data_IF_578759653324
#
_entry.id   IF_578759653324
#
_cell.length_a   1.000
_cell.length_b   1.000
_cell.length_c   1.000
_cell.angle_alpha   90.00
_cell.angle_beta   90.00
_cell.angle_gamma   90.00
#
_symmetry.space_group_name_H-M   'P 1'
#
loop_
_entity.id
_entity.type
_entity.pdbx_description
1 polymer ?
#
# COMPACT_ATOMS: atom_id res chain seq x y z
N UNK A 1 8.08 -15.93 -15.30
CA UNK A 1 8.06 -15.15 -14.54
C UNK A 1 8.93 -13.92 -14.78
N UNK A 2 8.78 -12.32 -14.14
CA UNK A 2 9.12 -11.60 -14.98
C UNK A 2 9.84 -10.40 -13.84
N UNK A 3 10.89 -9.83 -14.33
CA UNK A 3 11.53 -9.03 -13.34
C UNK A 3 10.41 -7.67 -12.58
N UNK A 4 10.13 -7.44 -11.68
CA UNK A 4 9.32 -6.13 -10.97
C UNK A 4 9.91 -5.13 -11.11
N UNK A 5 10.08 -4.52 -12.43
CA UNK A 5 10.44 -2.77 -11.95
C UNK A 5 9.47 -1.48 -11.51
N UNK A 6 8.60 -2.20 -11.40
CA UNK A 6 7.56 -0.47 -10.92
C UNK A 6 5.98 -1.53 -9.98
N UNK A 7 5.94 -0.94 -9.02
CA UNK A 7 4.91 -0.87 -8.19
C UNK A 7 3.83 0.02 -8.20
N UNK A 8 2.59 0.28 -8.66
CA UNK A 8 1.59 1.20 -7.91
C UNK A 8 0.43 0.63 -7.18
N UNK A 9 0.57 1.88 -6.23
CA UNK A 9 -0.59 1.53 -5.11
C UNK A 9 -1.42 2.97 -4.74
N UNK A 10 -2.17 2.28 -5.21
CA UNK A 10 -3.55 3.06 -4.94
C UNK A 10 -4.15 2.73 -3.40
N UNK A 11 -4.16 4.02 -2.62
CA UNK A 11 -5.00 4.02 -1.15
C UNK A 11 -5.62 5.32 -0.89
N UNK A 12 -7.41 4.59 -0.66
CA UNK A 12 -8.32 5.21 -0.61
C UNK A 12 -8.66 5.65 0.89
N UNK A 13 -8.87 6.77 1.44
CA UNK A 13 -8.94 6.82 2.68
C UNK A 13 -10.24 7.05 2.77
N UNK A 14 -10.89 7.10 4.03
CA UNK A 14 -12.68 7.25 3.83
C UNK A 14 -12.65 8.65 4.05
N UNK A 15 -13.82 9.81 3.70
CA UNK A 15 -14.39 10.68 4.03
C UNK A 15 -15.52 10.71 5.79
N UNK A 16 -14.58 10.58 6.83
CA UNK A 16 -15.31 10.60 7.88
C UNK A 16 -14.43 11.31 9.08
N UNK A 17 -15.18 11.49 9.92
CA UNK A 17 -14.66 12.78 10.76
C UNK A 17 -13.83 11.07 11.77
N UNK A 18 -12.47 11.89 11.60
CA UNK A 18 -10.97 11.25 12.25
C UNK A 18 -10.81 10.09 11.28
N UNK A 19 -11.11 10.18 10.34
CA UNK A 19 -10.79 8.86 9.06
C UNK A 19 -8.60 9.06 8.51
N UNK A 20 -8.71 10.13 8.49
CA UNK A 20 -7.25 10.40 8.13
C UNK A 20 -5.70 10.21 9.42
N UNK A 21 -4.81 9.60 8.75
CA UNK A 21 -3.77 9.32 10.23
C UNK A 21 -2.14 10.12 9.96
N UNK A 22 -1.40 9.90 10.99
CA UNK A 22 -0.22 10.21 10.57
C UNK A 22 0.70 9.16 11.11
N UNK A 23 -0.10 8.03 10.68
CA UNK A 23 0.99 6.89 11.17
C UNK A 23 1.63 6.07 10.04
N UNK A 24 2.03 5.33 9.91
CA UNK A 24 2.97 4.72 8.86
C UNK A 24 2.23 3.60 8.32
N UNK A 25 2.52 3.96 7.13
CA UNK A 25 1.65 2.46 5.32
C UNK A 25 3.20 1.83 5.71
N UNK A 26 2.20 0.63 5.21
CA UNK A 26 3.59 -0.38 5.18
C UNK A 26 3.07 -1.90 3.55
N UNK A 27 3.24 -1.82 2.42
CA UNK A 27 2.77 -2.66 1.80
C UNK A 27 3.90 -3.97 1.97
N UNK A 28 3.18 -5.16 2.24
CA UNK A 28 3.86 -6.17 2.21
C UNK A 28 3.77 -6.75 1.09
N UNK A 29 4.83 -7.44 -0.18
CA UNK A 29 4.66 -8.22 -1.67
C UNK A 29 6.32 -8.62 -1.33
N UNK A 30 6.14 -9.32 -2.26
CA UNK A 30 7.23 -10.77 -2.78
C UNK A 30 7.96 -10.68 -1.79
N UNK A 31 7.53 -10.87 -0.09
CA UNK A 31 8.19 -11.05 0.84
C UNK A 31 9.19 -10.27 1.80
N UNK A 32 8.41 -8.88 1.09
CA UNK A 32 9.55 -7.90 2.26
C UNK A 32 8.42 -6.58 2.69
N UNK A 33 8.49 -5.67 2.84
CA UNK A 33 7.62 -4.48 3.34
C UNK A 33 8.46 -3.67 2.14
N UNK A 34 7.72 -2.10 1.79
CA UNK A 34 7.90 -1.26 1.17
C UNK A 34 7.37 0.05 2.25
N UNK A 35 7.62 1.04 2.81
CA UNK A 35 7.02 2.24 3.30
C UNK A 35 6.98 2.87 2.14
N UNK A 36 5.12 3.43 2.37
CA UNK A 36 4.76 3.77 1.33
C UNK A 36 4.44 5.72 2.11
N UNK A 37 4.81 6.26 1.68
CA UNK A 37 5.11 7.83 2.39
C UNK A 37 5.51 9.09 1.31
N UNK A 38 5.17 10.43 1.20
CA UNK A 38 5.37 11.06 0.15
C UNK A 38 5.56 12.47 0.74
N UNK A 39 6.33 13.28 -0.32
CA UNK A 39 6.20 14.67 0.13
C UNK A 39 5.24 15.62 1.14
N UNK A 40 4.11 15.29 0.79
CA UNK A 40 2.22 15.66 0.89
C UNK A 40 2.19 15.09 1.71
N UNK A 41 0.83 15.76 2.45
CA UNK A 41 0.42 15.13 3.66
C UNK A 41 -0.46 14.10 3.29
N UNK A 42 -0.10 13.06 3.51
CA UNK A 42 -0.79 11.48 3.26
C UNK A 42 -1.74 11.16 4.06
N UNK A 43 -2.44 10.09 3.13
CA UNK A 43 -3.51 9.65 4.37
C UNK A 43 -4.21 10.50 4.44
N UNK A 44 -4.72 11.54 4.49
CA UNK A 44 -5.73 12.34 4.89
C UNK A 44 -7.07 11.85 4.52
N UNK A 45 -8.22 12.46 5.45
CA UNK A 45 -9.77 12.44 4.97
C UNK A 45 -10.32 12.55 3.79
N UNK A 46 -10.46 11.77 3.59
CA UNK A 46 -11.42 11.63 1.75
C UNK A 46 -9.96 11.49 0.62
N UNK A 47 -8.68 11.24 1.50
CA UNK A 47 -7.45 11.30 0.13
C UNK A 47 -7.94 9.90 -0.61
N UNK A 48 -7.54 10.27 -1.97
CA UNK A 48 -7.13 8.95 -2.89
C UNK A 48 -5.85 9.43 -3.91
N UNK A 49 -4.78 8.51 -3.46
CA UNK A 49 -3.65 8.95 -4.16
C UNK A 49 -3.02 7.53 -4.38
N UNK A 50 -2.00 7.58 -5.64
CA UNK A 50 -1.21 6.51 -5.86
C UNK A 50 0.13 6.89 -5.49
N UNK A 51 1.03 5.96 -4.83
CA UNK A 51 2.60 5.69 -4.80
C UNK A 51 3.09 4.71 -5.70
N UNK A 52 3.96 5.13 -6.49
CA UNK A 52 4.71 4.62 -6.93
C UNK A 52 6.20 4.40 -6.92
N UNK A 53 6.45 2.80 -6.80
CA UNK A 53 8.06 2.14 -6.14
C UNK A 53 8.74 2.42 -7.42
N UNK A 54 9.81 2.16 -7.20
CA UNK A 54 10.46 1.67 -8.70
C UNK A 54 10.74 2.52 -9.48
N UNK A 55 10.25 1.68 -10.99
CA UNK A 55 10.38 3.31 -11.93
C UNK A 55 9.54 3.81 -12.51
N UNK A 56 9.89 5.35 -12.31
CA UNK A 56 9.30 6.62 -11.93
C UNK A 56 8.45 6.92 -10.64
N UNK A 57 8.88 6.20 -9.70
CA UNK A 57 8.55 5.83 -8.19
C UNK A 57 8.44 7.56 -8.08
N UNK A 58 7.24 8.26 -6.18
CA UNK A 58 7.35 9.39 -5.99
C UNK A 58 6.74 9.40 -4.96
N UNK A 59 7.27 8.02 -3.98
CA UNK A 59 7.89 7.97 -2.48
C UNK A 59 8.70 8.35 -2.40
N UNK A 60 8.42 8.55 -0.71
CA UNK A 60 9.93 9.10 -0.29
C UNK A 60 11.44 7.86 0.04
N UNK A 61 12.46 7.50 0.54
CA UNK A 61 13.36 6.65 0.66
C UNK A 61 13.31 5.99 -0.70
N UNK A 62 12.94 6.08 -2.34
CA UNK A 62 13.43 5.66 -3.13
C UNK A 62 13.74 4.10 -3.36
N UNK A 63 15.31 4.63 -2.74
CA UNK A 63 16.70 3.92 -3.14
C UNK A 63 16.20 2.64 -1.82
N UNK A 64 15.50 2.44 -0.16
CA UNK A 64 14.97 1.65 0.13
C UNK A 64 13.85 0.72 -0.34
N UNK A 65 12.95 1.22 -0.92
CA UNK A 65 11.74 0.59 -1.45
C UNK A 65 11.38 0.65 -3.29
N UNK A 66 13.00 0.37 -3.67
CA UNK A 66 13.04 0.05 -4.99
C UNK A 66 13.30 -1.14 -4.71
N UNK A 67 11.51 -1.99 -5.75
CA UNK A 67 11.81 -3.64 -5.79
C UNK A 67 13.02 -3.94 -6.88
N UNK A 68 13.63 -3.03 -7.34
CA UNK A 68 14.87 -3.52 -8.17
C UNK A 68 15.98 -3.95 -7.74
N UNK A 69 15.50 -3.76 -5.73
CA UNK A 69 16.82 -3.52 -4.47
C UNK A 69 16.70 -4.31 -3.65
N UNK A 70 17.12 -5.73 -3.25
CA UNK A 70 17.32 -6.38 -4.34
C UNK A 70 16.51 -6.91 -5.48
N UNK A 71 16.59 -7.28 -6.51
CA UNK A 71 16.11 -7.48 -7.99
C UNK A 71 14.93 -8.42 -7.14
N UNK A 72 13.13 -8.25 -7.17
CA UNK A 72 12.07 -9.01 -7.03
C UNK A 72 11.84 -9.67 -8.48
N UNK A 73 11.23 -10.54 -8.26
CA UNK A 73 9.89 -11.03 -9.66
C UNK A 73 8.80 -11.20 -9.13
N UNK A 74 7.86 -11.23 -10.31
CA UNK A 74 6.40 -11.50 -9.75
C UNK A 74 6.28 -13.32 -9.73
N UNK A 75 7.06 -14.38 -9.76
CA UNK A 75 7.08 -15.28 -9.35
C UNK A 75 7.33 -15.42 -7.57
N UNK A 76 7.36 -14.71 -6.52
CA UNK A 76 7.25 -13.96 -5.76
C UNK A 76 5.66 -14.20 -4.61
N UNK A 77 5.15 -13.31 -5.54
CA UNK A 77 3.42 -12.52 -5.70
C UNK A 77 2.67 -13.78 -5.54
N UNK A 78 2.99 -14.86 -5.79
CA UNK A 78 2.04 -15.94 -4.84
C UNK A 78 2.58 -16.59 -4.28
N UNK A 79 3.90 -16.57 -3.57
CA UNK A 79 4.49 -17.56 -2.84
C UNK A 79 4.07 -16.80 -1.07
N UNK A 80 4.34 -15.59 -1.01
CA UNK A 80 4.41 -14.71 -0.15
C UNK A 80 2.68 -13.99 -0.33
N UNK A 81 2.08 -13.75 1.27
CA UNK A 81 0.81 -12.93 1.04
C UNK A 81 1.10 -11.53 0.58
N UNK A 82 0.29 -11.20 -0.06
CA UNK A 82 -0.03 -9.21 -0.38
C UNK A 82 -0.89 -8.70 0.83
N UNK A 83 -0.20 -7.62 1.21
CA UNK A 83 -1.23 -7.01 2.43
C UNK A 83 -0.52 -5.51 2.47
N UNK A 84 -1.61 -4.75 3.51
CA UNK A 84 -1.39 -3.77 3.86
C UNK A 84 -1.11 -3.78 5.09
N UNK A 85 0.17 -2.90 6.07
CA UNK A 85 0.14 -3.00 7.52
C UNK A 85 0.34 -0.98 7.60
N UNK A 86 -0.23 -0.91 8.90
CA UNK A 86 -0.59 0.02 9.59
C UNK A 86 0.26 0.09 10.81
N UNK A 87 1.01 1.02 11.16
CA UNK A 87 1.33 1.15 12.33
C UNK A 87 1.35 2.73 13.22
N UNK A 88 0.23 2.71 13.72
CA UNK A 88 -0.22 3.72 14.49
C UNK A 88 1.22 4.92 14.94
N UNK A 89 0.74 6.09 14.69
CA UNK A 89 1.67 6.95 15.15
C UNK A 89 1.09 8.45 15.73
N UNK A 90 1.61 8.68 16.44
CA UNK A 90 0.67 9.98 17.23
C UNK A 90 -0.47 10.00 18.29
N UNK A 91 -1.31 11.12 18.13
CA UNK A 91 -2.56 11.27 18.76
C UNK A 91 -3.72 11.15 17.99
N UNK A 92 -3.34 10.80 16.51
CA UNK A 92 -4.51 10.18 16.02
C UNK A 92 -4.23 8.81 15.29
N UNK A 93 -4.12 7.43 16.49
CA UNK A 93 -3.57 6.45 16.31
C UNK A 93 -4.78 5.35 15.65
N UNK A 94 -5.77 5.95 15.36
CA UNK A 94 -6.68 5.23 14.30
C UNK A 94 -6.73 5.46 12.94
N UNK A 95 -7.02 4.85 11.72
CA UNK A 95 -7.14 5.06 10.31
C UNK A 95 -8.39 4.23 9.84
N UNK A 96 -9.20 4.99 9.28
CA UNK A 96 -10.33 4.51 8.31
C UNK A 96 -10.04 4.71 6.77
N UNK A 97 -9.70 2.96 6.42
CA UNK A 97 -9.22 2.75 5.01
C UNK A 97 -10.22 2.39 4.43
N UNK A 98 -10.56 3.01 3.26
CA UNK A 98 -11.45 3.01 1.90
C UNK A 98 -11.38 1.63 0.93
N UNK A 99 -10.35 1.72 0.54
CA UNK A 99 -10.01 0.79 -0.56
C UNK A 99 -8.12 0.81 -0.34
N UNK A 100 -7.69 -0.21 -0.90
CA UNK A 100 -6.26 -0.50 -1.54
C UNK A 100 -6.25 -1.21 -3.02
N UNK A 101 -5.40 -0.49 -4.07
CA UNK A 101 -5.20 -1.34 -5.02
C UNK A 101 -3.44 -1.24 -5.18
N UNK A 102 -3.31 -2.45 -5.71
CA UNK A 102 -1.71 -2.82 -5.89
C UNK A 102 -1.77 -2.98 -7.34
N UNK A 103 -0.72 -2.48 -8.30
CA UNK A 103 -0.84 -2.78 -9.89
C UNK A 103 0.94 -2.98 -9.88
N UNK A 104 1.34 -4.37 -9.81
CA UNK A 104 2.43 -4.66 -10.54
C UNK A 104 2.63 -4.74 -11.58
N UNK A 105 3.99 -3.90 -12.31
CA UNK A 105 4.19 -3.83 -13.59
C UNK A 105 3.11 -3.28 -14.86
N UNK A 106 2.55 -2.37 -14.06
CA UNK A 106 1.52 -1.40 -14.92
C UNK A 106 2.13 -1.65 -16.61
N UNK A 107 0.83 -2.43 -17.58
CA UNK A 107 1.27 -2.55 -18.81
C UNK A 107 0.42 -3.87 -19.33
N UNK A 108 1.61 -4.80 -19.88
CA UNK A 108 1.14 -5.89 -20.50
C UNK A 108 1.16 -7.13 -19.71
N UNK A 109 2.87 -6.76 -18.56
CA UNK A 109 2.89 -7.90 -17.47
C UNK A 109 1.96 -7.62 -16.18
N UNK A 110 0.89 -6.85 -16.29
CA UNK A 110 0.48 -6.65 -15.08
C UNK A 110 -0.44 -7.54 -14.28
N UNK A 111 0.27 -7.06 -12.74
CA UNK A 111 -0.57 -8.49 -11.87
C UNK A 111 -1.31 -7.31 -10.86
N UNK A 112 -2.48 -7.73 -10.32
CA UNK A 112 -3.36 -6.43 -9.48
C UNK A 112 -3.43 -7.26 -8.59
N UNK A 113 -3.82 -6.48 -7.48
CA UNK A 113 -4.70 -6.59 -6.06
C UNK A 113 -5.16 -5.97 -5.69
N UNK A 114 -6.60 -6.56 -5.09
CA UNK A 114 -7.52 -5.43 -4.31
C UNK A 114 -8.05 -6.17 -3.17
N UNK A 115 -8.41 -4.75 -2.23
CA UNK A 115 -9.80 -5.10 -1.37
C UNK A 115 -10.25 -3.78 -0.59
N UNK A 116 -11.29 -4.79 -0.48
CA UNK A 116 -12.23 -2.96 -0.11
C UNK A 116 -13.41 -2.65 -0.81
N UNK A 117 -12.76 -2.87 -2.05
CA UNK A 117 -13.01 -2.56 -3.57
C UNK A 117 -14.92 -2.12 -3.42
N UNK A 118 -15.65 -2.79 -2.57
CA UNK A 118 -17.24 -2.96 -2.72
C UNK A 118 -17.61 -2.88 -1.60
N UNK A 119 -17.07 -2.95 -0.30
CA UNK A 119 -17.21 -3.36 0.99
C UNK A 119 -17.38 -2.14 2.02
N UNK A 120 -17.60 -1.99 3.11
CA UNK A 120 -17.61 -1.00 3.95
C UNK A 120 -15.68 -0.64 4.35
N UNK A 121 -15.66 0.58 4.71
CA UNK A 121 -14.34 1.04 5.10
C UNK A 121 -13.88 0.08 6.58
N UNK A 122 -12.68 0.13 6.78
CA UNK A 122 -12.21 -0.49 8.22
C UNK A 122 -11.14 0.18 8.35
N UNK A 123 -11.44 0.33 9.90
CA UNK A 123 -10.78 1.07 11.51
C UNK A 123 -9.52 -0.31 11.51
N UNK A 124 -8.34 0.92 10.91
CA UNK A 124 -7.29 0.02 11.75
C UNK A 124 -6.63 0.99 12.69
N UNK A 125 -5.91 0.46 13.36
CA UNK A 125 -5.48 1.31 15.10
C UNK A 125 -5.00 0.55 16.05
N UNK A 126 -4.67 0.98 17.03
CA UNK A 126 -4.07 0.45 18.33
C UNK A 126 -5.35 -0.49 18.92
N UNK A 127 -6.52 -0.07 19.02
CA UNK A 127 -7.91 -0.58 19.04
C UNK A 127 -8.16 -2.27 18.20
N UNK A 128 -7.94 -1.31 17.02
CA UNK A 128 -8.17 -2.41 15.75
C UNK A 128 -7.24 -3.25 15.12
N UNK A 129 -7.74 -4.03 14.43
CA UNK A 129 -6.33 -5.18 13.51
C UNK A 129 -4.97 -3.46 12.85
N UNK A 130 -4.41 -4.02 12.33
CA UNK A 130 -3.08 -3.22 11.98
C UNK A 130 -3.09 -3.75 10.76
N UNK A 131 -3.66 -4.67 10.03
CA UNK A 131 -3.16 -5.39 8.62
C UNK A 131 -4.67 -6.03 7.89
N UNK A 132 -4.24 -5.91 6.88
CA UNK A 132 -5.51 -5.99 5.32
C UNK A 132 -4.84 -6.88 4.74
N UNK A 133 -5.14 -8.10 4.14
CA UNK A 133 -4.44 -8.72 3.20
C UNK A 133 -5.36 -8.09 1.63
N UNK A 134 -4.35 -8.50 0.36
CA UNK A 134 -5.23 -7.97 -0.60
C UNK A 134 -5.37 -9.34 -1.28
N UNK A 135 -6.94 -9.49 -2.16
CA UNK A 135 -6.69 -10.41 -2.76
C UNK A 135 -5.81 -10.17 -4.55
N UNK A 136 -5.82 -11.13 -5.03
CA UNK A 136 -5.20 -10.94 -6.55
C UNK A 136 -6.46 -11.15 -7.67
N UNK A 137 -6.64 -10.71 -8.73
CA UNK A 137 -7.77 -10.30 -9.91
C UNK A 137 -7.22 -10.68 -10.79
#
# INVERSE_FOLDING_TARGET
MANISRIDVRIATGNRSGAGTNGHIFIGACGREFVIDSSDDDFERGADRTYTLGAGGNVSHKEFNDPRNPQLNTGHLTRFPVYLRFEPAGDHADWNLEQVDITVNPGENQVKYTTLASGPNLWLGQNYGKMIYLKGT
#
